data_IF_138028151328
#
_entry.id   IF_138028151328
#
_cell.length_a   1.000
_cell.length_b   1.000
_cell.length_c   1.000
_cell.angle_alpha   90.00
_cell.angle_beta   90.00
_cell.angle_gamma   90.00
#
_symmetry.space_group_name_H-M   'P 1'
#
loop_
_entity.id
_entity.type
_entity.pdbx_description
1 polymer ?
#
# COMPACT_ATOMS: atom_id res chain seq x y z
N UNK A 1 2.12 3.08 -15.42
CA UNK A 1 0.44 3.67 -15.38
C UNK A 1 0.18 4.78 -14.33
N UNK A 2 -1.06 4.97 -14.93
CA UNK A 2 -1.19 6.19 -13.82
C UNK A 2 -2.80 6.00 -13.09
N UNK A 3 -2.75 6.52 -11.96
CA UNK A 3 -4.18 6.48 -11.47
C UNK A 3 -5.03 7.82 -11.27
N UNK A 4 -5.94 7.49 -12.00
CA UNK A 4 -6.97 8.58 -11.92
C UNK A 4 -8.29 8.85 -10.77
N UNK A 5 -8.98 9.68 -10.29
CA UNK A 5 -9.57 10.08 -9.74
C UNK A 5 -11.01 8.71 -9.93
N UNK A 6 -11.34 8.00 -10.31
CA UNK A 6 -11.99 7.34 -10.28
C UNK A 6 -11.90 5.96 -10.33
N UNK A 7 -10.25 5.63 -9.64
CA UNK A 7 -9.55 4.70 -9.14
C UNK A 7 -9.87 4.54 -7.76
N UNK A 8 -10.38 5.85 -7.07
CA UNK A 8 -10.91 5.98 -5.39
C UNK A 8 -12.08 6.20 -5.55
N UNK A 9 -12.74 5.51 -6.40
CA UNK A 9 -14.31 5.53 -5.84
C UNK A 9 -14.86 4.63 -4.88
N UNK A 10 -14.02 3.84 -4.56
CA UNK A 10 -14.05 3.16 -3.08
C UNK A 10 -13.24 3.76 -1.80
N UNK A 11 -13.04 4.68 -1.99
CA UNK A 11 -12.22 5.01 -0.90
C UNK A 11 -12.59 6.64 -0.51
N UNK A 12 -12.50 6.53 1.11
CA UNK A 12 -12.74 7.75 1.51
C UNK A 12 -11.71 8.73 1.51
N UNK A 13 -11.81 9.67 0.51
CA UNK A 13 -10.82 11.06 -0.26
C UNK A 13 -11.30 12.04 -0.12
N UNK A 14 -10.78 13.48 0.18
CA UNK A 14 -11.02 14.75 0.59
C UNK A 14 -11.60 15.42 -0.96
N UNK A 15 -12.66 16.47 -0.41
CA UNK A 15 -14.31 16.49 -1.51
C UNK A 15 -13.38 16.43 -2.53
N UNK A 16 -14.62 16.19 -3.86
CA UNK A 16 -14.77 16.10 -5.08
C UNK A 16 -13.87 17.02 -6.05
N UNK A 17 -14.01 18.61 -5.02
CA UNK A 17 -13.81 19.60 -5.46
C UNK A 17 -12.30 19.91 -5.20
N UNK A 18 -11.20 19.35 -4.23
CA UNK A 18 -10.44 20.00 -3.79
C UNK A 18 -9.36 19.84 -4.85
N UNK A 19 -8.02 20.67 -4.71
CA UNK A 19 -7.15 20.92 -5.60
C UNK A 19 -5.68 20.59 -4.98
N UNK A 20 -5.01 19.41 -5.22
CA UNK A 20 -3.63 19.11 -5.03
C UNK A 20 -3.12 20.34 -4.39
N UNK A 21 -2.08 20.24 -3.21
CA UNK A 21 -1.32 21.30 -2.96
C UNK A 21 -0.13 20.37 -3.35
N UNK A 22 0.37 20.81 -4.76
CA UNK A 22 1.36 20.05 -5.07
C UNK A 22 3.09 20.65 -4.54
N UNK A 23 2.85 21.33 -3.75
CA UNK A 23 4.17 21.97 -2.63
C UNK A 23 4.18 20.99 -2.09
N UNK A 24 3.13 20.94 -1.02
CA UNK A 24 3.00 19.68 -0.03
C UNK A 24 3.03 18.59 -0.96
N UNK A 25 2.59 17.86 -1.78
CA UNK A 25 2.82 16.45 -2.30
C UNK A 25 4.13 16.37 -2.64
N UNK A 26 4.45 17.25 -3.48
CA UNK A 26 6.34 17.24 -4.04
C UNK A 26 6.72 17.26 -2.54
N UNK A 27 7.11 17.64 -1.81
CA UNK A 27 7.59 17.99 0.02
C UNK A 27 7.66 16.46 0.59
N UNK A 28 6.63 16.09 0.11
CA UNK A 28 5.91 14.73 0.78
C UNK A 28 7.00 13.45 -0.16
N UNK A 29 6.70 13.28 -1.49
CA UNK A 29 7.47 12.46 -1.88
C UNK A 29 9.07 12.54 -2.28
N UNK A 30 9.51 14.24 -1.76
CA UNK A 30 11.09 13.94 -1.31
C UNK A 30 11.60 13.45 -0.13
N UNK A 31 10.53 13.77 0.51
CA UNK A 31 10.60 13.24 2.22
C UNK A 31 10.65 12.04 2.22
N UNK A 32 9.72 11.10 1.42
CA UNK A 32 9.96 9.75 1.01
C UNK A 32 10.95 9.05 0.86
N UNK A 33 11.56 9.65 -0.42
CA UNK A 33 12.82 9.43 -1.53
C UNK A 33 13.71 9.26 -0.44
N UNK A 34 14.17 10.11 -0.39
CA UNK A 34 15.18 10.57 0.87
C UNK A 34 15.50 9.77 1.95
N UNK A 35 13.96 9.85 2.83
CA UNK A 35 14.18 8.85 4.05
C UNK A 35 14.30 7.55 3.82
N UNK A 36 13.48 7.60 2.67
CA UNK A 36 13.82 5.77 2.66
C UNK A 36 14.62 5.22 1.53
N UNK A 37 15.74 6.34 1.13
CA UNK A 37 16.27 5.56 0.07
C UNK A 37 15.57 4.83 -0.78
N UNK A 38 14.43 5.13 -1.72
CA UNK A 38 14.15 4.51 -2.87
C UNK A 38 14.11 5.51 -3.77
N UNK A 39 13.18 5.36 -5.16
CA UNK A 39 12.18 5.83 -6.07
C UNK A 39 10.98 5.88 -6.17
N UNK A 40 10.18 6.52 -6.02
CA UNK A 40 8.67 6.34 -6.20
C UNK A 40 8.39 6.13 -7.99
N UNK A 41 7.74 5.00 -7.53
CA UNK A 41 6.87 4.91 -9.23
C UNK A 41 6.16 5.69 -9.59
N UNK A 42 5.85 6.38 -10.62
CA UNK A 42 5.01 7.31 -11.09
C UNK A 42 3.48 7.21 -10.34
N UNK A 43 3.30 6.16 -10.40
CA UNK A 43 1.87 5.53 -9.95
C UNK A 43 1.64 5.54 -8.45
N UNK A 44 2.88 5.93 -7.75
CA UNK A 44 2.68 6.25 -6.75
C UNK A 44 2.51 8.07 -6.01
N UNK A 45 3.37 8.44 -7.09
CA UNK A 45 3.53 9.48 -7.34
C UNK A 45 1.64 10.74 -7.40
N UNK A 46 0.93 9.89 -8.61
CA UNK A 46 -0.10 9.70 -8.79
C UNK A 46 -0.86 9.75 -7.75
N UNK A 47 -0.88 9.09 -6.98
CA UNK A 47 -1.92 8.23 -5.75
C UNK A 47 -1.75 9.51 -4.83
N UNK A 48 -0.40 10.45 -4.03
CA UNK A 48 -0.15 10.91 -3.62
C UNK A 48 -0.60 12.20 -3.88
N UNK A 49 -0.52 13.16 -5.27
CA UNK A 49 -1.28 13.91 -5.30
C UNK A 49 -2.78 13.98 -5.60
N UNK A 50 -3.51 12.93 -5.94
CA UNK A 50 -5.29 12.65 -6.00
C UNK A 50 -5.42 12.60 -3.99
N UNK A 51 -4.67 11.90 -3.35
CA UNK A 51 -4.94 12.25 -1.82
C UNK A 51 -4.59 13.41 -1.28
N UNK A 52 -4.16 14.28 -1.82
CA UNK A 52 -3.16 15.05 -1.06
C UNK A 52 -2.04 14.90 -0.15
N UNK A 53 -1.56 13.66 -0.42
CA UNK A 53 -0.74 13.39 0.88
C UNK A 53 -1.71 12.93 2.01
N UNK A 54 -3.21 12.79 2.05
CA UNK A 54 -3.89 12.47 3.15
C UNK A 54 -3.88 10.77 3.26
N UNK A 55 -4.30 10.52 4.47
CA UNK A 55 -4.12 8.93 4.42
C UNK A 55 -6.28 8.74 4.12
N UNK A 56 -6.08 7.60 3.29
CA UNK A 56 -7.79 6.97 2.92
C UNK A 56 -8.00 5.74 3.32
N UNK A 57 -9.24 5.38 3.81
CA UNK A 57 -9.80 4.18 4.25
C UNK A 57 -10.85 4.14 3.48
N UNK A 58 -11.17 2.73 3.19
CA UNK A 58 -11.83 2.20 2.24
C UNK A 58 -13.69 2.80 2.76
N UNK A 59 -14.68 2.95 1.88
CA UNK A 59 -15.87 3.39 2.19
C UNK A 59 -16.59 2.09 2.94
N UNK A 60 -17.43 2.64 4.04
CA UNK A 60 -18.20 1.49 4.56
C UNK A 60 -18.58 0.37 4.20
N UNK A 61 -18.67 -0.70 4.48
CA UNK A 61 -18.71 -1.98 3.91
C UNK A 61 -18.27 -2.35 3.12
N UNK A 62 -16.92 -1.61 2.43
CA UNK A 62 -16.24 -2.14 1.48
C UNK A 62 -14.60 -2.25 1.33
N UNK A 63 -14.44 -2.92 2.94
CA UNK A 63 -12.96 -3.18 3.45
C UNK A 63 -12.22 -4.42 2.32
N UNK A 64 -13.38 -5.28 2.46
CA UNK A 64 -13.10 -6.70 2.19
C UNK A 64 -12.08 -6.69 0.99
N UNK A 65 -11.32 -7.52 0.67
CA UNK A 65 -10.55 -7.96 -0.72
C UNK A 65 -9.78 -9.35 -0.53
N UNK A 66 -9.69 -10.27 -2.14
CA UNK A 66 -9.17 -11.03 -1.91
C UNK A 66 -7.76 -11.45 -1.55
N UNK A 67 -7.31 -12.14 -0.81
CA UNK A 67 -5.53 -12.06 -0.88
C UNK A 67 -4.96 -13.54 -1.21
N UNK A 68 -4.11 -13.45 -2.05
CA UNK A 68 -3.53 -14.81 -2.96
C UNK A 68 -2.41 -15.23 -2.13
N UNK A 69 -2.36 -16.76 -0.95
CA UNK A 69 -0.79 -17.01 -0.54
C UNK A 69 -0.45 -18.81 -1.21
N UNK A 70 0.43 -18.64 -1.95
CA UNK A 70 0.46 -19.86 -2.55
C UNK A 70 -0.74 -20.66 -3.01
N UNK A 71 -1.27 -21.77 -2.71
CA UNK A 71 -2.66 -22.22 -3.31
C UNK A 71 -4.19 -21.75 -2.54
N UNK A 72 -3.62 -21.00 -1.31
CA UNK A 72 -4.58 -20.12 -0.37
C UNK A 72 -5.06 -19.04 -1.08
N UNK A 73 -6.48 -18.88 -0.76
CA UNK A 73 -7.22 -17.63 -0.91
C UNK A 73 -7.57 -17.13 0.62
N UNK A 74 -7.90 -16.21 1.32
CA UNK A 74 -8.13 -15.33 2.45
C UNK A 74 -9.05 -14.19 2.09
N UNK A 75 -9.88 -13.70 2.98
CA UNK A 75 -10.44 -12.61 2.73
C UNK A 75 -9.16 -11.74 3.98
N UNK A 76 -9.15 -10.34 3.42
CA UNK A 76 -8.35 -9.51 4.02
C UNK A 76 -9.03 -8.21 4.50
N UNK A 77 -9.10 -7.45 5.54
CA UNK A 77 -9.97 -6.28 5.65
C UNK A 77 -8.55 -5.18 5.39
N UNK A 78 -9.18 -4.33 4.56
CA UNK A 78 -7.91 -2.90 4.28
C UNK A 78 -8.54 -1.99 4.93
N UNK A 79 -7.83 -1.51 5.95
CA UNK A 79 -8.03 -0.74 7.13
C UNK A 79 -7.76 0.97 6.38
N UNK A 80 -6.64 0.81 6.18
CA UNK A 80 -6.15 2.52 5.85
C UNK A 80 -4.50 2.44 4.98
N UNK A 81 -4.65 2.89 3.99
CA UNK A 81 -3.59 3.66 3.03
C UNK A 81 -2.94 4.83 4.03
N UNK A 82 -1.56 4.83 4.03
CA UNK A 82 -1.04 5.67 4.97
C UNK A 82 -0.78 6.66 4.15
N UNK A 83 -0.67 8.39 4.56
CA UNK A 83 -0.11 9.16 4.10
C UNK A 83 1.50 8.69 4.70
N UNK A 84 2.31 10.17 4.10
CA UNK A 84 4.27 9.96 3.78
C UNK A 84 4.55 9.86 5.38
N UNK A 85 4.02 10.71 6.27
CA UNK A 85 4.30 10.80 7.38
C UNK A 85 4.67 9.81 8.19
N UNK A 86 3.27 8.73 8.04
CA UNK A 86 2.91 7.55 8.96
C UNK A 86 3.85 5.98 8.27
N UNK A 87 3.64 6.50 6.47
CA UNK A 87 4.76 5.46 5.83
C UNK A 87 6.21 5.04 6.19
N UNK A 88 6.61 6.45 6.49
CA UNK A 88 7.83 6.63 6.87
C UNK A 88 8.25 6.46 8.24
N UNK A 89 7.25 6.51 9.15
CA UNK A 89 7.29 5.57 11.09
C UNK A 89 6.86 3.94 10.86
N UNK A 90 6.45 3.89 9.50
CA UNK A 90 6.39 2.29 9.55
C UNK A 90 7.59 1.40 9.04
N UNK A 91 8.14 2.07 8.29
CA UNK A 91 9.55 2.05 7.92
C UNK A 91 10.60 1.18 9.51
N UNK A 92 10.58 1.69 9.87
CA UNK A 92 11.25 1.71 11.11
C UNK A 92 11.16 0.38 11.65
N UNK A 93 10.00 -0.14 11.73
CA UNK A 93 9.40 -1.30 12.32
C UNK A 93 9.72 -2.22 11.20
N UNK A 94 9.72 -1.79 9.99
CA UNK A 94 10.43 -2.87 8.46
C UNK A 94 11.85 -3.43 9.33
N UNK A 95 12.41 -2.28 9.21
CA UNK A 95 14.11 -2.60 9.22
C UNK A 95 14.49 -3.25 10.40
N UNK A 96 13.79 -3.31 11.73
CA UNK A 96 13.73 -3.93 12.66
C UNK A 96 13.58 -5.89 12.07
N UNK A 97 12.25 -5.86 11.38
CA UNK A 97 12.86 -7.15 11.44
C UNK A 97 13.71 -7.73 9.82
N UNK A 98 14.08 -6.98 9.23
CA UNK A 98 15.34 -7.21 8.36
C UNK A 98 16.58 -7.92 9.05
N UNK A 99 16.57 -9.08 9.00
CA UNK A 99 18.16 -9.48 9.95
C UNK A 99 18.99 -9.81 8.33
N UNK A 100 17.90 -9.84 6.86
CA UNK A 100 19.02 -10.02 6.07
C UNK A 100 19.36 -8.71 4.73
N UNK A 101 18.90 -7.25 5.33
CA UNK A 101 18.74 -6.64 4.30
C UNK A 101 18.07 -6.73 3.27
N UNK A 102 17.06 -7.65 3.11
CA UNK A 102 15.78 -7.70 1.81
C UNK A 102 15.28 -6.53 1.57
N UNK A 103 15.27 -6.13 2.60
CA UNK A 103 13.68 -4.83 2.09
C UNK A 103 13.58 -3.25 1.49
N UNK A 104 15.08 -3.77 1.30
CA UNK A 104 15.80 -2.32 0.85
C UNK A 104 14.62 -2.00 -0.96
N UNK A 105 13.74 -1.30 -0.57
CA UNK A 105 12.35 -1.21 -1.87
C UNK A 105 11.24 -1.90 -1.72
N UNK A 106 10.65 -2.88 -0.53
CA UNK A 106 9.70 -2.72 -0.27
C UNK A 106 8.95 -2.00 0.89
N UNK A 107 7.55 -1.20 0.77
CA UNK A 107 7.46 -0.24 1.50
C UNK A 107 6.03 -0.56 2.34
N UNK A 108 5.66 -0.56 3.42
CA UNK A 108 4.89 -0.47 3.78
C UNK A 108 3.54 1.08 3.76
N UNK A 109 2.32 0.58 2.84
CA UNK A 109 1.63 1.68 2.44
C UNK A 109 0.45 1.88 3.08
N UNK A 110 -0.06 1.26 3.70
CA UNK A 110 -0.90 1.00 4.69
C UNK A 110 -0.64 -0.23 5.56
N UNK A 111 -2.33 -0.52 6.14
CA UNK A 111 -2.87 -1.75 7.45
C UNK A 111 -3.63 -2.02 7.24
N UNK A 112 -3.92 -3.25 7.40
CA UNK A 112 -5.04 -4.34 7.12
C UNK A 112 -5.25 -4.82 8.47
N UNK A 113 -6.22 -5.27 8.80
CA UNK A 113 -6.81 -5.76 10.22
C UNK A 113 -7.40 -7.52 9.70
N UNK A 114 -6.91 -8.66 10.59
CA UNK A 114 -6.88 -9.94 10.41
C UNK A 114 -7.01 -10.84 11.19
N UNK A 115 -7.83 -10.19 12.25
CA UNK A 115 -7.54 -11.03 13.48
C UNK A 115 -6.85 -11.28 14.18
N UNK A 116 -5.27 -11.68 13.41
CA UNK A 116 -4.52 -12.40 14.32
C UNK A 116 -2.91 -11.65 14.69
N UNK A 117 -3.26 -10.32 14.18
CA UNK A 117 -2.25 -9.13 14.66
C UNK A 117 -2.21 -7.43 13.39
N UNK A 118 -0.95 -7.50 13.62
CA UNK A 118 -0.28 -5.96 12.86
C UNK A 118 -0.10 -6.55 11.44
N UNK A 119 -0.62 -6.31 10.47
CA UNK A 119 -0.88 -6.57 9.11
C UNK A 119 -0.69 -5.44 8.26
N UNK A 120 0.41 -5.57 7.31
CA UNK A 120 0.69 -4.15 6.62
C UNK A 120 0.19 -4.52 4.91
N UNK A 121 -0.16 -3.88 4.22
CA UNK A 121 0.13 -3.28 2.77
C UNK A 121 1.44 -3.14 2.02
N UNK A 122 1.57 -3.88 1.99
CA UNK A 122 3.61 -3.70 1.15
C UNK A 122 3.48 -3.51 -0.28
N UNK A 123 3.93 -2.07 -1.17
CA UNK A 123 4.24 -1.75 -2.14
C UNK A 123 5.20 -2.09 -2.69
N UNK A 124 5.66 -3.19 -3.36
CA UNK A 124 7.18 -2.80 -4.08
C UNK A 124 8.02 -1.84 -4.93
N UNK A 125 8.83 -1.23 -4.41
CA UNK A 125 9.33 -0.28 -5.20
C UNK A 125 10.75 0.04 -6.23
N UNK A 126 10.80 -1.36 -6.19
CA UNK A 126 12.47 -1.73 -6.61
C UNK A 126 12.17 -1.60 -8.30
N UNK A 127 12.66 -1.16 -9.17
CA UNK A 127 12.44 -0.82 -10.91
C UNK A 127 12.87 -2.51 -11.25
N UNK A 128 14.11 -2.47 -10.57
CA UNK A 128 14.77 -4.42 -11.39
C UNK A 128 13.86 -5.60 -10.61
N UNK A 129 13.16 -5.29 -9.56
CA UNK A 129 12.19 -6.49 -9.49
C UNK A 129 11.08 -6.73 -10.35
N UNK A 130 11.34 -8.41 -9.94
CA UNK A 130 9.99 -9.03 -11.24
C UNK A 130 8.61 -8.54 -10.72
N UNK A 131 8.65 -8.31 -9.36
CA UNK A 131 7.14 -7.87 -8.59
C UNK A 131 7.28 -6.22 -8.63
N UNK A 132 8.11 -5.28 -9.71
CA UNK A 132 7.90 -4.17 -9.37
C UNK A 132 6.59 -3.77 -9.41
N UNK A 133 5.89 -2.48 -8.78
CA UNK A 133 4.60 -1.98 -8.39
C UNK A 133 3.44 -3.37 -8.04
N UNK A 134 4.38 -4.34 -7.61
CA UNK A 134 3.09 -5.41 -7.30
C UNK A 134 2.30 -4.43 -5.84
N UNK A 135 1.61 -4.97 -5.27
CA UNK A 135 1.14 -5.09 -3.83
C UNK A 135 0.53 -5.71 -2.95
N UNK A 136 1.41 -6.14 -1.98
CA UNK A 136 1.04 -7.36 -1.32
C UNK A 136 0.61 -7.31 0.39
N UNK A 137 -0.28 -8.41 1.02
CA UNK A 137 -0.82 -8.53 2.50
C UNK A 137 0.63 -9.31 2.95
N UNK A 138 1.22 -8.25 4.09
CA UNK A 138 2.29 -9.12 5.62
C UNK A 138 1.59 -8.93 6.09
N UNK A 139 1.89 -9.91 7.12
CA UNK A 139 1.48 -10.14 8.46
C UNK A 139 3.06 -10.24 9.01
N UNK A 140 2.99 -9.29 10.50
CA UNK A 140 4.13 -8.95 10.63
C UNK A 140 4.87 -10.18 11.58
N UNK A 141 4.02 -11.05 12.34
CA UNK A 141 4.69 -11.97 13.15
C UNK A 141 4.63 -13.11 12.85
N UNK A 142 3.85 -13.68 11.69
CA UNK A 142 3.18 -14.88 11.21
C UNK A 142 4.64 -15.08 9.68
N UNK A 143 4.55 -13.82 8.90
CA UNK A 143 4.89 -14.16 7.33
C UNK A 143 6.63 -13.15 7.16
N UNK A 144 6.97 -14.48 6.81
CA UNK A 144 8.65 -14.13 5.93
C UNK A 144 8.18 -13.03 5.11
N UNK A 145 8.97 -11.63 5.49
CA UNK A 145 9.06 -11.13 4.35
C UNK A 145 9.71 -11.04 2.81
N UNK A 146 9.72 -12.27 2.31
CA UNK A 146 10.16 -12.49 1.69
C UNK A 146 8.97 -12.57 0.21
N UNK A 147 9.09 -11.96 -1.28
CA UNK A 147 8.15 -12.32 -2.12
C UNK A 147 8.03 -13.76 -2.77
N UNK A 148 6.67 -14.68 -2.94
CA UNK A 148 6.55 -15.33 -3.22
C UNK A 148 5.91 -15.98 -2.10
N UNK A 149 7.28 -16.29 -1.02
CA UNK A 149 7.19 -17.20 0.16
C UNK A 149 6.32 -17.39 1.33
N UNK A 150 6.36 -15.97 1.86
CA UNK A 150 5.50 -15.11 2.70
C UNK A 150 4.27 -14.05 2.49
N UNK A 151 4.46 -13.18 0.98
CA UNK A 151 3.71 -12.18 1.06
C UNK A 151 2.84 -12.59 0.09
N UNK A 152 1.48 -12.25 1.16
CA UNK A 152 0.60 -12.57 0.65
C UNK A 152 0.05 -11.67 -1.21
N UNK A 153 -0.57 -12.02 -2.30
CA UNK A 153 -1.09 -11.70 -3.53
C UNK A 153 -2.26 -10.41 -3.84
N UNK A 154 -2.01 -9.41 -3.71
CA UNK A 154 -3.35 -8.32 -3.68
C UNK A 154 -3.26 -8.29 -4.98
N UNK A 155 -2.41 -7.46 -5.70
CA UNK A 155 -2.73 -6.74 -7.24
C UNK A 155 -1.27 -6.69 -7.53
N UNK A 156 -1.69 -6.61 -9.17
CA UNK A 156 -0.28 -6.36 -10.07
C UNK A 156 0.31 -5.23 -9.82
N UNK A 157 -1.03 -3.81 -9.09
CA UNK A 157 -0.43 -2.68 -9.11
C UNK A 157 -1.50 -1.94 -8.09
N UNK A 158 -0.73 -0.32 -7.97
CA UNK A 158 -1.29 0.38 -6.91
C UNK A 158 -2.79 0.58 -7.34
N UNK A 159 -2.99 1.04 -8.72
CA UNK A 159 -4.56 1.23 -9.67
C UNK A 159 -5.15 -0.35 -9.70
N UNK A 160 -4.61 -1.10 -9.78
CA UNK A 160 -5.60 -2.20 -9.93
C UNK A 160 -5.94 -2.67 -8.16
N UNK A 161 -5.52 -2.93 -7.48
CA UNK A 161 -5.33 -2.86 -5.40
C UNK A 161 -6.46 -1.72 -4.95
N UNK A 162 -6.96 -0.57 -5.59
CA UNK A 162 -7.75 0.69 -4.98
C UNK A 162 -8.94 0.12 -5.78
N UNK A 163 -8.84 -0.61 -6.69
CA UNK A 163 -10.71 -1.30 -7.58
C UNK A 163 -10.86 -2.39 -7.04
N UNK A 164 -9.91 -3.03 -5.90
CA UNK A 164 -10.12 -4.31 -5.04
C UNK A 164 -11.33 -4.47 -3.73
N UNK A 165 -10.67 -3.19 -3.02
CA UNK A 165 -12.17 -3.64 -2.06
C UNK A 165 -13.36 -3.51 -2.16
N UNK A 166 -13.84 -4.36 -1.51
CA UNK A 166 -15.54 -4.30 -2.03
C UNK A 166 -15.90 -5.29 -0.44
N UNK A 167 -17.51 -4.99 -0.78
CA UNK A 167 -18.04 -5.94 0.15
C UNK A 167 -17.77 -7.36 0.71
N UNK A 168 -18.19 -7.43 1.56
CA UNK A 168 -17.86 -9.66 1.67
C UNK A 168 -19.00 -10.32 1.04
N UNK A 169 -20.06 -9.86 1.02
CA UNK A 169 -21.12 -10.51 0.23
C UNK A 169 -20.60 -10.88 -1.02
N UNK A 170 -19.73 -9.52 -1.78
CA UNK A 170 -19.46 -9.37 -3.27
C UNK A 170 -17.92 -10.46 -3.78
N UNK A 171 -17.17 -10.89 -2.51
CA UNK A 171 -16.21 -11.68 -2.82
C UNK A 171 -16.02 -13.04 -3.09
#
# INVERSE_FOLDING_TARGET
MNIEKEDLKNWVVSDDEFIPDEIKVNASILSIENRLNVNLPKEYKDFLALTNDESCSPIDDKSSCLCRYNSKVIVVLVNVLSNSKRLISQKNMLSDSDENGLINGLVAIGRNYDDDGDAYIIYDVRPNSPTYQHVFHWRYYVDNLVIGEGLGFLAHSLKEFLNTPTSEDEL
#
